data_IF_914497896203
#
_entry.id   IF_914497896203
#
_cell.length_a   1.000
_cell.length_b   1.000
_cell.length_c   1.000
_cell.angle_alpha   90.00
_cell.angle_beta   90.00
_cell.angle_gamma   90.00
#
_symmetry.space_group_name_H-M   'P 1'
#
loop_
_entity.id
_entity.type
_entity.pdbx_description
1 polymer ?
#
# COMPACT_ATOMS: atom_id res chain seq x y z
N UNK A 1 4.45 -20.91 47.40
CA UNK A 1 4.08 -19.12 48.26
C UNK A 1 3.54 -18.07 47.25
N UNK A 2 2.15 -18.09 46.94
CA UNK A 2 2.04 -16.86 46.18
C UNK A 2 1.65 -15.62 47.03
N UNK A 3 2.43 -14.56 47.23
CA UNK A 3 1.75 -13.43 47.94
C UNK A 3 0.98 -12.68 47.12
N UNK A 4 -0.55 -12.75 48.04
CA UNK A 4 -1.42 -11.75 47.11
C UNK A 4 -1.07 -10.44 48.03
N UNK A 5 -0.86 -9.44 46.75
CA UNK A 5 -1.13 -7.70 47.03
C UNK A 5 -2.61 -8.07 47.83
N UNK A 6 -2.43 -7.85 49.08
CA UNK A 6 -3.61 -7.08 49.58
C UNK A 6 -3.90 -5.83 49.29
N UNK A 7 -4.70 -4.90 48.24
CA UNK A 7 -4.89 -3.67 48.10
C UNK A 7 -5.27 -2.90 49.00
N UNK A 8 -4.75 -2.54 50.21
CA UNK A 8 -5.31 -1.63 51.13
C UNK A 8 -6.04 -0.66 50.84
N UNK A 9 -6.86 -0.49 51.02
CA UNK A 9 -7.68 0.83 50.32
C UNK A 9 -6.79 2.31 51.48
N UNK A 10 -6.31 3.08 50.87
CA UNK A 10 -5.47 3.98 51.17
C UNK A 10 -6.32 5.08 51.94
N UNK A 11 -6.60 4.71 53.01
CA UNK A 11 -7.75 6.22 53.72
C UNK A 11 -7.38 7.39 53.52
N UNK A 12 -6.07 7.58 52.90
CA UNK A 12 -5.14 9.06 52.50
C UNK A 12 -5.92 10.37 52.51
N UNK A 13 -6.59 11.07 53.22
CA UNK A 13 -7.64 11.98 52.51
C UNK A 13 -8.78 12.28 52.78
N UNK A 14 -8.75 11.18 53.90
CA UNK A 14 -10.39 11.10 54.51
C UNK A 14 -10.90 12.26 55.56
N UNK A 15 -9.63 12.63 56.18
CA UNK A 15 -9.37 13.54 57.43
C UNK A 15 -9.29 14.66 56.43
N UNK A 16 -9.46 15.43 55.61
CA UNK A 16 -9.61 16.50 55.23
C UNK A 16 -11.28 16.97 54.95
N UNK A 17 -12.06 16.13 54.91
CA UNK A 17 -13.52 16.28 54.56
C UNK A 17 -14.42 16.08 55.73
N UNK A 18 -15.16 17.61 55.39
CA UNK A 18 -16.01 18.03 56.29
C UNK A 18 -17.15 16.87 56.98
N UNK A 19 -17.53 16.58 58.52
CA UNK A 19 -17.91 15.83 58.71
C UNK A 19 -19.62 15.19 58.24
N UNK A 20 -19.31 14.05 57.71
CA UNK A 20 -20.89 14.45 56.78
C UNK A 20 -20.38 13.94 55.04
N UNK A 21 -19.52 14.65 54.70
CA UNK A 21 -19.51 14.49 53.30
C UNK A 21 -18.02 13.44 52.73
N UNK A 22 -18.52 12.40 53.06
CA UNK A 22 -18.17 10.62 52.53
C UNK A 22 -18.39 10.57 50.59
N UNK A 23 -17.74 11.03 49.92
CA UNK A 23 -17.42 10.80 48.67
C UNK A 23 -17.96 9.08 48.39
N UNK A 24 -18.56 8.74 47.99
CA UNK A 24 -18.63 7.30 47.69
C UNK A 24 -18.49 6.74 46.96
N UNK A 25 -17.27 6.34 46.66
CA UNK A 25 -16.70 5.61 44.91
C UNK A 25 -18.05 4.20 44.63
N UNK A 26 -18.49 4.20 43.80
CA UNK A 26 -19.12 3.13 43.12
C UNK A 26 -18.49 3.61 41.91
N UNK A 27 -18.26 1.54 41.83
CA UNK A 27 -17.86 1.27 40.86
C UNK A 27 -18.98 0.17 40.31
N UNK A 28 -19.06 1.55 38.86
CA UNK A 28 -20.12 0.43 38.10
C UNK A 28 -19.24 -0.41 36.94
N UNK A 29 -19.47 -1.66 36.81
CA UNK A 29 -18.91 -2.81 35.61
C UNK A 29 -20.18 -3.06 34.51
N UNK A 30 -21.06 -2.20 34.54
CA UNK A 30 -21.96 -2.94 33.62
C UNK A 30 -22.04 -1.43 32.71
N UNK A 31 -22.03 -1.46 31.82
CA UNK A 31 -21.99 -0.56 30.69
C UNK A 31 -22.93 -1.08 29.24
N UNK A 32 -23.57 -0.04 28.97
CA UNK A 32 -24.16 -0.84 27.27
C UNK A 32 -23.39 0.15 26.58
N UNK A 33 -22.73 -0.82 25.57
CA UNK A 33 -22.22 -0.41 24.89
C UNK A 33 -22.69 -0.79 23.29
N UNK A 34 -22.74 0.36 22.70
CA UNK A 34 -23.64 -0.01 20.95
C UNK A 34 -22.48 0.52 20.57
N UNK A 35 -22.16 -0.68 19.49
CA UNK A 35 -21.36 -1.00 18.32
C UNK A 35 -22.06 -0.93 16.58
N UNK A 36 -21.17 -0.06 15.81
CA UNK A 36 -22.22 -0.03 14.57
C UNK A 36 -21.13 0.07 13.61
N UNK A 37 -21.41 -0.78 12.61
CA UNK A 37 -20.01 -1.22 11.42
C UNK A 37 -20.74 -0.10 10.65
N UNK A 38 -19.48 0.81 10.03
CA UNK A 38 -19.46 1.75 9.09
C UNK A 38 -18.00 1.52 8.02
N UNK A 39 -18.90 2.18 7.11
CA UNK A 39 -17.39 2.13 5.51
C UNK A 39 -16.50 2.92 6.32
N UNK A 40 -15.33 2.47 6.15
CA UNK A 40 -14.25 3.02 6.37
C UNK A 40 -13.66 4.43 5.38
N UNK A 41 -12.89 5.18 6.20
CA UNK A 41 -12.61 6.59 5.80
C UNK A 41 -11.44 6.26 4.67
N UNK A 42 -11.03 6.85 3.65
CA UNK A 42 -10.06 6.76 2.97
C UNK A 42 -8.67 7.30 3.57
N UNK A 43 -7.51 6.63 3.74
CA UNK A 43 -6.70 6.68 4.47
C UNK A 43 -5.21 7.41 4.00
N UNK A 44 -4.15 8.18 4.45
CA UNK A 44 -2.93 8.55 3.59
C UNK A 44 -2.48 7.85 3.44
N UNK A 45 -1.93 7.32 2.00
CA UNK A 45 -1.18 6.21 1.39
C UNK A 45 -0.04 6.55 0.90
N UNK A 46 0.43 7.70 0.47
CA UNK A 46 1.50 8.32 -0.19
C UNK A 46 2.42 8.97 1.07
N UNK A 47 2.18 8.70 2.35
CA UNK A 47 2.71 9.27 3.58
C UNK A 47 4.21 8.73 3.38
N UNK A 48 5.47 9.38 3.50
CA UNK A 48 6.48 9.03 3.59
C UNK A 48 7.24 9.26 5.26
N UNK A 49 7.03 8.18 5.97
CA UNK A 49 7.44 7.48 7.58
C UNK A 49 8.63 6.93 7.48
N UNK A 50 9.21 7.25 8.45
CA UNK A 50 10.25 7.01 9.14
C UNK A 50 10.31 5.49 9.29
N UNK A 51 9.15 4.31 9.28
CA UNK A 51 9.03 3.23 8.78
C UNK A 51 9.69 2.33 7.65
N UNK A 52 11.03 1.87 8.00
CA UNK A 52 11.92 1.19 7.19
C UNK A 52 10.70 0.33 6.79
N UNK A 53 10.97 0.08 4.80
CA UNK A 53 9.60 -0.46 4.17
C UNK A 53 8.29 -0.63 4.23
N UNK A 54 8.35 0.65 3.47
CA UNK A 54 6.65 0.54 2.92
C UNK A 54 6.60 -1.14 2.25
N UNK A 55 5.65 -1.56 3.02
CA UNK A 55 4.93 -2.62 2.24
C UNK A 55 3.87 -2.35 1.39
N UNK A 56 3.77 -2.23 -0.19
CA UNK A 56 2.17 -1.97 -0.19
C UNK A 56 1.35 -3.37 -0.69
N UNK A 57 0.01 -3.44 -0.79
CA UNK A 57 -0.43 -3.91 -1.21
C UNK A 57 -1.17 -4.59 -2.62
N UNK A 58 -0.82 -5.59 -2.77
CA UNK A 58 -1.35 -5.68 -4.58
C UNK A 58 -1.78 -7.06 -5.03
N UNK A 59 -3.13 -7.01 -5.25
CA UNK A 59 -4.16 -8.32 -5.40
C UNK A 59 -5.48 -8.29 -4.89
N UNK A 60 -5.99 -8.98 -5.17
CA UNK A 60 -7.03 -9.47 -4.76
C UNK A 60 -7.35 -10.52 -3.82
N UNK A 61 -8.43 -10.01 -2.71
CA UNK A 61 -9.23 -11.36 -1.76
C UNK A 61 -10.67 -11.13 -1.29
N UNK A 62 -11.07 -12.59 -1.69
CA UNK A 62 -12.74 -12.70 -1.66
C UNK A 62 -13.19 -13.37 -0.22
N UNK A 63 -13.55 -12.26 0.45
CA UNK A 63 -14.14 -13.50 1.63
C UNK A 63 -16.03 -12.93 1.50
N UNK A 64 -16.08 -14.44 2.04
CA UNK A 64 -17.82 -14.45 2.09
C UNK A 64 -18.38 -13.39 3.03
N UNK A 65 -18.11 -12.86 3.85
CA UNK A 65 -18.63 -11.67 4.86
C UNK A 65 -18.63 -9.99 4.29
N UNK A 66 -17.23 -10.38 4.16
CA UNK A 66 -15.97 -8.69 4.11
C UNK A 66 -16.10 -8.29 2.47
N UNK A 67 -16.72 -9.19 1.40
CA UNK A 67 -16.56 -9.41 0.37
C UNK A 67 -15.59 -9.28 -0.71
N UNK A 68 -15.09 -8.22 -1.70
CA UNK A 68 -14.24 -8.62 -2.51
C UNK A 68 -12.95 -7.63 -1.92
N UNK A 69 -12.06 -7.50 -1.36
CA UNK A 69 -11.13 -6.77 -1.25
C UNK A 69 -9.77 -6.89 -2.09
N UNK A 70 -9.43 -5.06 -3.28
CA UNK A 70 -8.71 -4.93 -3.91
C UNK A 70 -7.35 -3.96 -3.79
N UNK A 71 -6.08 -4.37 -4.16
CA UNK A 71 -5.18 -3.55 -3.66
C UNK A 71 -4.31 -3.43 -5.31
N UNK A 72 -4.14 -2.17 -5.35
CA UNK A 72 -3.23 -1.67 -6.66
C UNK A 72 -2.43 -0.64 -5.80
N UNK A 73 -0.98 -0.40 -6.96
CA UNK A 73 -0.30 0.84 -6.87
C UNK A 73 0.21 1.17 -7.86
N UNK A 74 0.50 2.68 -7.65
CA UNK A 74 0.90 3.61 -8.76
C UNK A 74 2.49 4.05 -7.59
N UNK A 75 3.55 3.72 -8.82
CA UNK A 75 4.94 4.09 -8.08
C UNK A 75 5.98 4.98 -8.98
N UNK A 76 6.77 5.53 -8.62
CA UNK A 76 7.64 6.63 -9.55
C UNK A 76 9.06 5.85 -9.56
N UNK A 77 9.80 5.98 -10.15
CA UNK A 77 11.65 5.32 -10.39
C UNK A 77 11.99 6.91 -10.39
N UNK A 78 13.39 6.51 -9.76
CA UNK A 78 14.37 7.42 -9.87
C UNK A 78 15.07 7.24 -11.19
N UNK A 79 15.90 7.92 -12.01
CA UNK A 79 16.80 7.54 -12.64
C UNK A 79 18.13 6.74 -12.51
N UNK A 80 18.68 6.19 -13.49
CA UNK A 80 19.97 5.74 -13.12
C UNK A 80 21.16 6.22 -12.94
N UNK A 81 22.16 6.23 -12.03
CA UNK A 81 23.47 7.28 -11.82
C UNK A 81 24.27 6.19 -12.58
N UNK A 82 24.28 4.94 -13.21
CA UNK A 82 24.97 3.71 -13.48
C UNK A 82 24.83 3.98 -15.21
N UNK A 83 23.81 4.61 -15.91
CA UNK A 83 23.63 4.46 -17.25
C UNK A 83 24.67 5.36 -17.92
N UNK A 84 25.20 4.94 -18.64
CA UNK A 84 26.35 5.51 -20.09
C UNK A 84 25.95 5.75 -20.69
N UNK A 85 25.78 7.25 -21.04
CA UNK A 85 25.39 7.63 -22.36
C UNK A 85 26.51 7.62 -23.45
N UNK A 86 26.08 6.93 -24.47
CA UNK A 86 26.77 6.83 -25.35
C UNK A 86 25.73 6.68 -26.59
N UNK A 87 26.67 6.89 -28.59
CA UNK A 87 26.25 6.67 -29.54
C UNK A 87 26.00 5.32 -29.88
N UNK A 88 24.97 5.16 -30.69
CA UNK A 88 24.12 3.83 -31.13
C UNK A 88 23.90 2.79 -29.71
N UNK A 89 23.29 3.41 -29.36
CA UNK A 89 22.27 2.27 -27.67
C UNK A 89 21.42 1.69 -28.45
N UNK A 90 21.45 -0.01 -27.83
CA UNK A 90 20.47 -0.80 -27.83
C UNK A 90 20.19 -1.54 -26.76
N UNK A 91 18.99 -1.28 -26.81
CA UNK A 91 18.25 -1.95 -25.79
C UNK A 91 18.04 -3.60 -25.93
N UNK A 92 18.54 -4.30 -25.23
CA UNK A 92 18.47 -5.92 -24.92
C UNK A 92 17.46 -6.43 -24.61
N UNK A 93 16.92 -5.81 -23.57
CA UNK A 93 15.33 -6.21 -22.50
C UNK A 93 15.53 -5.09 -21.49
N UNK A 94 14.11 -5.07 -21.15
CA UNK A 94 13.80 -4.24 -20.39
C UNK A 94 12.67 -4.91 -19.27
N UNK A 95 13.22 -5.03 -17.58
CA UNK A 95 12.00 -5.79 -17.27
C UNK A 95 12.03 -4.98 -15.93
N UNK A 96 10.80 -5.28 -15.35
CA UNK A 96 10.63 -4.57 -13.94
C UNK A 96 10.71 -5.88 -12.58
N UNK A 97 11.43 -5.88 -11.71
CA UNK A 97 11.46 -6.50 -10.98
C UNK A 97 10.77 -6.18 -9.71
N UNK A 98 10.00 -7.45 -9.26
CA UNK A 98 9.32 -6.95 -8.50
C UNK A 98 9.42 -7.76 -7.01
N UNK A 99 10.09 -7.57 -5.65
CA UNK A 99 10.16 -8.41 -4.67
C UNK A 99 8.84 -8.17 -3.60
N UNK A 100 8.86 -9.53 -3.76
CA UNK A 100 7.28 -9.77 -2.98
C UNK A 100 7.75 -10.45 -1.08
N UNK A 101 7.62 -9.94 -0.32
CA UNK A 101 7.77 -10.61 1.07
C UNK A 101 7.27 -11.75 1.14
N UNK A 102 5.75 -11.92 0.89
CA UNK A 102 4.87 -12.59 1.57
C UNK A 102 3.38 -12.70 0.53
N UNK A 103 2.59 -13.59 0.90
CA UNK A 103 1.69 -13.68 0.51
C UNK A 103 0.34 -13.62 1.47
N UNK A 104 -0.80 -13.19 1.61
CA UNK A 104 -1.87 -13.25 2.36
C UNK A 104 -2.98 -13.85 1.50
N UNK A 105 -3.84 -14.98 2.32
CA UNK A 105 -4.77 -15.62 1.33
C UNK A 105 -4.57 -16.92 1.11
N UNK A 106 -4.98 -17.38 -0.30
CA UNK A 106 -4.80 -18.91 -0.92
C UNK A 106 -3.36 -18.74 -2.05
N UNK A 107 -2.68 -19.24 -1.51
CA UNK A 107 -1.10 -18.81 -2.34
C UNK A 107 -1.00 -20.71 -3.26
N UNK A 108 -2.00 -21.54 -3.21
CA UNK A 108 -1.88 -22.80 -4.30
C UNK A 108 -2.71 -22.05 -5.65
N UNK A 109 -2.97 -21.04 -5.89
CA UNK A 109 -3.87 -20.37 -7.15
C UNK A 109 -2.97 -19.36 -7.50
N UNK A 110 -2.88 -19.15 -8.75
CA UNK A 110 -2.04 -18.24 -9.80
C UNK A 110 -2.75 -16.94 -9.40
N UNK A 111 -1.71 -15.71 -10.12
CA UNK A 111 -2.30 -14.78 -10.14
C UNK A 111 -1.82 -13.59 -11.77
N UNK A 112 -2.50 -12.93 -12.18
CA UNK A 112 -2.14 -12.44 -12.92
C UNK A 112 -1.52 -10.81 -12.49
N UNK A 113 -0.35 -10.31 -12.82
CA UNK A 113 -0.02 -9.21 -12.77
C UNK A 113 -0.18 -8.59 -13.93
N UNK A 114 -0.52 -7.37 -13.83
CA UNK A 114 -0.66 -6.38 -14.73
C UNK A 114 0.58 -4.88 -14.78
N UNK A 115 1.22 -4.45 -15.71
CA UNK A 115 1.92 -3.28 -15.38
C UNK A 115 0.97 -2.72 -16.30
N UNK A 116 1.17 -1.05 -16.09
CA UNK A 116 0.16 0.31 -17.19
C UNK A 116 1.51 1.27 -16.89
N UNK A 117 2.01 1.79 -17.86
CA UNK A 117 2.33 2.77 -17.78
C UNK A 117 1.70 3.95 -17.03
N UNK A 118 1.68 4.62 -16.19
CA UNK A 118 1.12 5.67 -15.24
C UNK A 118 1.54 7.23 -16.05
N UNK A 119 0.40 7.84 -16.55
CA UNK A 119 0.40 9.08 -17.60
C UNK A 119 0.17 10.34 -16.54
N UNK A 120 -0.19 10.57 -15.70
CA UNK A 120 -0.22 11.60 -14.68
C UNK A 120 1.04 11.81 -14.10
N UNK A 121 1.26 13.11 -13.98
CA UNK A 121 2.27 13.34 -12.80
C UNK A 121 1.83 13.78 -11.31
N UNK A 122 2.89 12.68 -10.63
CA UNK A 122 1.94 12.59 -9.18
C UNK A 122 3.79 13.30 -9.04
N UNK A 123 2.98 13.94 -7.15
CA UNK A 123 4.02 14.75 -6.36
C UNK A 123 4.73 14.37 -5.45
N UNK A 124 5.67 14.54 -4.94
CA UNK A 124 6.65 14.05 -3.70
C UNK A 124 6.78 15.03 -2.90
N UNK A 125 5.78 16.12 -2.16
CA UNK A 125 5.89 17.37 -1.50
C UNK A 125 4.83 16.77 0.21
N UNK A 126 4.82 17.95 0.26
CA UNK A 126 3.97 17.67 1.93
C UNK A 126 2.57 18.60 1.33
N UNK A 127 2.55 18.91 0.11
CA UNK A 127 1.18 19.51 -0.17
C UNK A 127 0.38 18.67 -0.78
N UNK A 128 0.41 17.93 -1.69
CA UNK A 128 -0.24 16.88 -2.09
C UNK A 128 -0.02 15.49 -1.38
N UNK A 129 -1.43 14.91 -1.06
CA UNK A 129 -1.76 13.61 -0.23
C UNK A 129 -2.15 13.22 -1.37
N UNK A 130 -1.83 11.53 -0.93
CA UNK A 130 -2.53 11.09 -2.25
C UNK A 130 -3.17 9.81 -0.48
N UNK A 131 -4.64 9.64 -1.21
CA UNK A 131 -5.03 8.83 -0.26
C UNK A 131 -5.62 7.26 -1.00
N UNK A 132 -5.95 6.16 -0.01
CA UNK A 132 -6.17 5.16 -0.25
C UNK A 132 -7.36 4.86 -1.49
N UNK A 133 -8.57 5.83 -1.76
CA UNK A 133 -9.41 5.79 -2.95
C UNK A 133 -8.71 6.89 -3.92
N UNK A 134 -7.50 6.43 -4.31
CA UNK A 134 -7.12 7.52 -5.54
C UNK A 134 -7.65 6.93 -6.75
N UNK A 135 -8.40 8.01 -7.15
CA UNK A 135 -9.04 7.71 -8.79
C UNK A 135 -7.69 7.74 -10.15
N UNK A 136 -7.47 6.72 -10.11
CA UNK A 136 -6.59 6.29 -11.61
C UNK A 136 -7.17 6.35 -12.76
N UNK A 137 -8.39 6.39 -12.90
CA UNK A 137 -9.51 6.26 -14.21
C UNK A 137 -8.72 7.35 -15.11
N UNK A 138 -8.67 7.17 -16.38
CA UNK A 138 -7.72 8.05 -17.06
C UNK A 138 -6.50 8.36 -17.32
N UNK A 139 -6.07 8.24 -16.29
CA UNK A 139 -4.77 8.64 -15.42
C UNK A 139 -3.78 7.45 -16.15
N UNK A 140 -3.54 6.30 -16.76
CA UNK A 140 -2.74 5.45 -17.36
C UNK A 140 -3.13 4.88 -18.37
N UNK A 141 -2.01 4.46 -19.21
CA UNK A 141 -2.48 3.69 -21.00
C UNK A 141 -3.20 2.41 -20.43
N UNK A 142 -4.25 2.42 -20.81
CA UNK A 142 -5.28 1.07 -21.05
C UNK A 142 -4.71 -0.23 -21.33
N UNK A 143 -3.59 0.08 -22.40
CA UNK A 143 -3.01 -1.42 -23.24
C UNK A 143 -2.28 -1.39 -22.28
N UNK A 144 -1.90 -3.00 -21.06
CA UNK A 144 -0.62 -2.90 -20.11
C UNK A 144 0.69 -3.36 -20.92
N UNK A 145 1.82 -2.69 -20.65
CA UNK A 145 2.98 -3.22 -21.19
C UNK A 145 3.57 -4.67 -20.65
N UNK A 146 2.82 -5.08 -19.32
CA UNK A 146 3.36 -6.04 -19.27
C UNK A 146 1.94 -7.09 -18.75
N UNK A 147 1.82 -8.42 -18.96
CA UNK A 147 0.42 -9.13 -18.43
C UNK A 147 1.24 -10.72 -18.09
N UNK A 148 1.71 -11.24 -16.97
CA UNK A 148 2.14 -12.27 -16.80
C UNK A 148 1.50 -12.77 -15.32
N UNK A 149 1.09 -14.41 -15.72
CA UNK A 149 0.81 -15.15 -14.89
C UNK A 149 1.60 -15.18 -13.65
N UNK A 150 1.89 -15.47 -12.38
CA UNK A 150 2.61 -15.64 -11.30
C UNK A 150 2.28 -16.72 -10.28
N UNK A 151 2.98 -17.73 -10.37
CA UNK A 151 2.41 -18.64 -8.87
C UNK A 151 2.57 -17.56 -6.91
N UNK A 152 2.16 -18.01 -6.48
CA UNK A 152 2.66 -17.23 -5.41
C UNK A 152 3.70 -17.88 -4.40
N UNK A 153 5.05 -17.20 -4.18
CA UNK A 153 5.75 -17.61 -3.14
C UNK A 153 6.74 -16.52 -2.92
N UNK A 154 6.50 -16.72 -1.13
CA UNK A 154 7.21 -15.90 -0.46
C UNK A 154 8.44 -15.76 -0.36
N UNK A 155 8.92 -14.24 -0.34
CA UNK A 155 10.16 -14.19 -0.50
C UNK A 155 11.28 -13.99 -2.05
N UNK A 156 10.12 -13.94 -2.78
CA UNK A 156 10.39 -14.16 -4.16
C UNK A 156 10.53 -12.88 -4.84
N UNK A 157 11.56 -12.71 -5.96
CA UNK A 157 11.47 -11.34 -6.83
C UNK A 157 10.70 -11.94 -8.65
N UNK A 158 9.77 -11.09 -8.57
CA UNK A 158 9.60 -11.63 -9.96
C UNK A 158 9.85 -10.98 -11.03
N UNK A 159 10.36 -11.37 -12.05
CA UNK A 159 10.57 -10.14 -13.57
C UNK A 159 9.51 -10.46 -14.92
N UNK A 160 9.26 -9.62 -14.56
CA UNK A 160 8.01 -9.01 -15.74
C UNK A 160 8.75 -8.03 -16.80
N UNK A 161 9.31 -8.92 -17.98
CA UNK A 161 9.58 -8.72 -19.20
C UNK A 161 8.77 -7.71 -20.23
N UNK A 162 9.24 -5.86 -20.49
CA UNK A 162 8.72 -5.69 -21.06
C UNK A 162 9.30 -5.67 -22.48
N UNK A 163 8.22 -6.05 -23.51
CA UNK A 163 8.23 -5.91 -25.23
C UNK A 163 7.38 -5.19 -25.64
N UNK A 164 6.78 -3.99 -25.25
CA UNK A 164 6.24 -2.66 -25.61
C UNK A 164 7.67 -2.11 -26.55
N UNK A 165 7.25 -1.66 -28.17
CA UNK A 165 8.65 -0.84 -28.61
C UNK A 165 8.50 0.48 -28.56
N UNK A 166 7.12 0.73 -29.07
CA UNK A 166 7.36 2.20 -28.09
C UNK A 166 7.41 3.02 -26.68
N UNK A 167 7.35 1.98 -25.52
CA UNK A 167 7.86 1.92 -24.55
C UNK A 167 9.68 2.03 -24.13
N UNK A 168 10.26 0.56 -24.84
CA UNK A 168 11.41 0.43 -25.06
C UNK A 168 12.17 1.89 -26.06
N UNK A 169 11.63 2.65 -26.85
CA UNK A 169 12.13 3.84 -27.38
C UNK A 169 11.94 4.85 -26.81
N UNK A 170 11.12 5.43 -26.24
CA UNK A 170 11.06 5.88 -24.98
C UNK A 170 12.61 6.23 -24.18
N UNK A 171 13.16 5.45 -23.69
CA UNK A 171 14.42 5.16 -22.96
C UNK A 171 15.62 5.16 -23.99
N UNK A 172 15.11 5.05 -25.26
CA UNK A 172 16.87 5.64 -26.05
C UNK A 172 16.39 6.92 -26.56
N UNK A 173 15.33 7.44 -26.63
CA UNK A 173 15.17 8.68 -27.18
C UNK A 173 15.71 9.75 -25.53
N UNK A 174 15.96 9.18 -24.36
CA UNK A 174 16.75 9.62 -23.49
C UNK A 174 18.15 10.56 -23.55
N UNK A 175 18.79 9.19 -24.72
CA UNK A 175 20.23 8.74 -24.89
C UNK A 175 20.66 10.26 -25.02
N UNK A 176 19.98 11.19 -25.68
CA UNK A 176 20.70 12.32 -26.28
C UNK A 176 20.34 13.50 -25.52
N UNK A 177 19.59 13.62 -24.44
CA UNK A 177 19.31 14.71 -23.47
C UNK A 177 19.64 14.01 -21.83
N UNK A 178 20.93 14.35 -22.21
CA UNK A 178 21.86 14.40 -20.95
C UNK A 178 20.95 15.04 -19.27
N UNK A 179 20.43 15.87 -19.92
CA UNK A 179 19.98 16.36 -18.17
C UNK A 179 18.54 15.46 -17.73
N UNK A 180 17.87 14.79 -18.69
CA UNK A 180 16.55 13.63 -18.15
C UNK A 180 17.59 12.98 -17.20
N UNK A 181 18.85 12.20 -17.86
CA UNK A 181 19.29 11.06 -17.07
C UNK A 181 19.81 11.32 -15.45
N UNK A 182 20.62 12.54 -15.67
CA UNK A 182 20.98 13.67 -14.55
C UNK A 182 19.76 14.22 -13.78
N UNK A 183 18.79 14.30 -13.81
CA UNK A 183 17.61 14.82 -12.87
C UNK A 183 16.59 13.58 -12.45
N UNK A 184 16.50 13.31 -11.61
CA UNK A 184 15.44 12.72 -10.97
C UNK A 184 14.12 13.60 -11.09
N UNK A 185 14.12 14.54 -11.06
CA UNK A 185 12.76 15.97 -11.57
C UNK A 185 12.45 15.65 -12.46
N UNK A 186 13.59 15.85 -13.72
CA UNK A 186 13.16 15.34 -14.77
C UNK A 186 12.82 14.29 -15.61
N UNK A 187 13.59 13.55 -15.44
CA UNK A 187 13.26 11.67 -15.27
C UNK A 187 11.84 11.64 -14.86
N UNK A 188 11.53 11.65 -13.67
CA UNK A 188 10.35 11.93 -13.30
C UNK A 188 8.88 12.65 -14.58
N UNK A 189 9.50 13.57 -14.87
CA UNK A 189 8.63 14.91 -15.79
C UNK A 189 8.02 13.62 -17.11
N UNK A 190 9.35 13.05 -17.39
CA UNK A 190 9.64 12.26 -18.81
C UNK A 190 8.81 10.90 -18.33
N UNK A 191 9.20 10.27 -17.81
CA UNK A 191 8.35 8.66 -16.79
C UNK A 191 7.41 8.89 -15.78
N UNK A 192 6.35 9.14 -15.66
CA UNK A 192 5.63 9.46 -14.63
C UNK A 192 5.37 7.94 -13.35
N UNK A 193 5.96 6.84 -14.05
CA UNK A 193 6.19 5.48 -13.23
C UNK A 193 5.11 4.41 -14.02
N UNK A 194 4.59 3.35 -13.23
CA UNK A 194 3.69 2.31 -13.49
C UNK A 194 2.51 2.09 -12.32
N UNK A 195 1.57 1.88 -13.12
CA UNK A 195 0.47 1.45 -12.36
C UNK A 195 0.60 -0.21 -12.70
N UNK A 196 0.64 -0.78 -11.53
CA UNK A 196 0.11 -1.93 -11.30
C UNK A 196 -0.87 -2.66 -10.70
N UNK A 197 -1.42 -3.89 -11.28
CA UNK A 197 -2.57 -4.24 -10.68
C UNK A 197 -2.22 -5.90 -10.41
N UNK A 198 -2.77 -6.77 -9.49
CA UNK A 198 -2.86 -7.88 -9.56
C UNK A 198 -4.34 -9.01 -8.93
N UNK A 199 -4.48 -9.57 -10.53
CA UNK A 199 -5.86 -10.13 -9.81
C UNK A 199 -5.62 -11.79 -9.82
N UNK A 200 -6.24 -12.10 -8.68
CA UNK A 200 -6.54 -13.48 -9.06
C UNK A 200 -7.10 -14.51 -9.44
N UNK A 201 -6.60 -15.74 -9.51
CA UNK A 201 -7.06 -16.46 -11.26
C UNK A 201 -8.22 -17.45 -9.92
N UNK A 202 -8.32 -17.51 -8.79
CA UNK A 202 -9.27 -18.10 -8.12
C UNK A 202 -10.16 -17.32 -7.61
N UNK A 203 -11.41 -17.92 -6.42
CA UNK A 203 -12.65 -17.40 -5.80
C UNK A 203 -12.23 -16.62 -5.09
N UNK A 204 -11.10 -16.74 -3.96
CA UNK A 204 -10.77 -17.03 -2.75
C UNK A 204 -9.41 -15.87 -2.70
N UNK A 205 -8.24 -15.99 -3.74
CA UNK A 205 -7.48 -14.48 -4.12
C UNK A 205 -6.60 -14.82 -3.01
N UNK A 206 -5.37 -13.90 -3.35
CA UNK A 206 -4.44 -13.82 -2.70
C UNK A 206 -4.23 -11.83 -2.89
N UNK A 207 -3.37 -11.56 -1.72
CA UNK A 207 -2.83 -10.43 -1.39
C UNK A 207 -1.42 -9.97 -1.16
N UNK A 208 -0.50 -10.01 -2.31
CA UNK A 208 1.15 -9.87 -2.38
C UNK A 208 1.38 -8.67 -1.13
N UNK A 209 2.48 -8.82 -0.20
CA UNK A 209 3.05 -7.85 0.46
C UNK A 209 4.55 -7.26 -0.27
N UNK A 210 4.43 -6.17 -1.62
CA UNK A 210 5.42 -5.73 -1.82
C UNK A 210 6.21 -5.10 -1.11
N UNK A 211 7.59 -5.05 -1.39
CA UNK A 211 8.44 -4.16 -0.89
C UNK A 211 9.13 -3.54 -1.98
N UNK A 212 8.99 -2.06 -2.32
CA UNK A 212 8.79 -1.31 -3.47
C UNK A 212 9.75 -0.69 -3.35
N UNK A 213 10.55 0.20 -2.29
CA UNK A 213 11.42 0.38 -2.01
C UNK A 213 12.39 -0.40 -1.29
N UNK A 214 12.99 -1.82 -1.85
CA UNK A 214 14.05 -2.89 -1.71
C UNK A 214 14.92 -3.06 -3.20
N UNK A 215 16.11 -2.86 -3.11
CA UNK A 215 17.10 -3.31 -3.92
C UNK A 215 16.61 -3.78 -5.27
N UNK A 216 16.46 -5.35 -4.58
CA UNK A 216 15.60 -5.89 -5.66
C UNK A 216 14.49 -5.50 -6.40
N UNK A 217 13.87 -4.51 -6.20
CA UNK A 217 12.83 -4.13 -6.44
C UNK A 217 13.25 -2.99 -7.59
N UNK A 218 13.08 -2.69 -8.93
CA UNK A 218 13.85 -2.15 -10.06
C UNK A 218 13.26 -2.58 -11.49
N UNK A 219 13.18 -1.69 -12.27
CA UNK A 219 13.27 -1.43 -13.49
C UNK A 219 14.73 -1.67 -14.12
N UNK A 220 14.98 -3.03 -14.60
CA UNK A 220 16.84 -3.03 -15.46
C UNK A 220 16.06 -3.00 -16.81
N UNK A 221 17.34 -2.12 -17.47
CA UNK A 221 17.73 -1.83 -18.80
C UNK A 221 18.66 -3.03 -19.37
N UNK A 222 19.11 -3.70 -19.59
CA UNK A 222 20.19 -4.27 -20.26
C UNK A 222 20.15 -3.58 -21.90
N UNK A 223 21.61 -3.12 -22.65
CA UNK A 223 21.83 -2.51 -22.98
C UNK A 223 23.38 -2.44 -23.69
N UNK A 224 23.43 -2.22 -24.57
CA UNK A 224 24.70 -2.34 -25.29
C UNK A 224 25.13 -0.43 -26.36
N UNK A 225 26.30 0.04 -26.46
CA UNK A 225 26.40 1.23 -27.13
C UNK A 225 28.27 0.68 -27.10
N UNK A 226 28.27 2.13 -27.64
CA UNK A 226 29.93 2.37 -27.88
C UNK A 226 30.36 2.10 -26.76
N UNK A 227 30.34 2.97 -25.81
CA UNK A 227 31.23 2.62 -24.33
C UNK A 227 31.01 1.18 -24.13
N UNK A 228 30.69 0.67 -24.59
CA UNK A 228 30.39 -1.20 -23.66
C UNK A 228 31.23 -1.85 -24.50
N UNK A 229 31.12 -1.81 -26.05
CA UNK A 229 32.47 -2.62 -26.85
C UNK A 229 33.52 -2.23 -26.70
N UNK A 230 34.20 -2.41 -25.55
CA UNK A 230 35.74 -2.15 -25.37
C UNK A 230 37.06 -3.32 -26.17
N UNK A 231 36.39 -4.59 -26.92
CA UNK A 231 36.88 -4.96 -28.23
C UNK A 231 36.47 -5.31 -28.84
N UNK A 232 36.87 -5.16 -30.07
CA UNK A 232 36.66 -5.32 -31.33
C UNK A 232 36.26 -6.95 -31.91
N UNK A 233 36.60 -7.58 -30.95
CA UNK A 233 36.71 -8.88 -31.79
C UNK A 233 36.21 -10.00 -30.83
N UNK A 234 35.69 -9.74 -29.95
CA UNK A 234 34.94 -10.32 -28.17
C UNK A 234 33.17 -10.20 -29.21
N UNK A 235 32.55 -11.15 -28.04
CA UNK A 235 30.77 -11.02 -28.23
C UNK A 235 30.60 -9.60 -27.77
N UNK A 236 29.64 -9.03 -27.86
CA UNK A 236 29.16 -7.65 -27.68
C UNK A 236 28.86 -8.06 -26.02
N UNK A 237 29.61 -6.91 -25.26
CA UNK A 237 29.52 -6.71 -24.28
C UNK A 237 27.97 -5.89 -23.49
N UNK A 238 27.35 -6.13 -22.54
CA UNK A 238 26.24 -6.12 -22.31
C UNK A 238 26.86 -4.98 -20.82
N UNK A 239 25.50 -3.80 -21.09
CA UNK A 239 25.81 -3.12 -19.14
C UNK A 239 24.33 -2.98 -19.06
N UNK A 240 24.50 -2.78 -17.63
CA UNK A 240 22.86 -2.83 -17.02
C UNK A 240 22.86 -1.18 -16.15
N UNK A 241 21.91 -0.67 -16.35
CA UNK A 241 20.97 0.55 -16.10
C UNK A 241 19.87 0.24 -14.65
N UNK A 242 19.82 0.59 -13.60
CA UNK A 242 18.71 0.30 -12.63
C UNK A 242 18.15 1.86 -12.41
N UNK A 243 16.69 1.71 -12.77
CA UNK A 243 16.06 2.37 -12.22
C UNK A 243 15.31 2.31 -10.87
N UNK A 244 15.65 2.71 -10.15
CA UNK A 244 15.32 2.21 -8.53
C UNK A 244 13.93 3.14 -7.98
N UNK A 245 13.36 2.51 -6.92
CA UNK A 245 12.27 3.26 -6.23
C UNK A 245 12.87 3.51 -4.95
N UNK A 246 12.76 4.52 -4.44
CA UNK A 246 13.75 5.05 -3.21
C UNK A 246 12.32 5.49 -2.03
N UNK A 247 13.18 5.25 -0.58
CA UNK A 247 11.69 5.59 0.24
C UNK A 247 11.64 6.93 0.32
N UNK A 248 12.48 7.61 0.00
CA UNK A 248 12.09 8.92 0.15
C UNK A 248 12.01 10.41 -0.80
N UNK A 249 12.54 9.54 -1.95
CA UNK A 249 12.42 10.34 -3.25
C UNK A 249 11.62 9.59 -4.43
N UNK A 250 10.67 8.48 -4.34
CA UNK A 250 9.55 8.16 -5.19
C UNK A 250 8.51 8.19 -4.93
N UNK A 251 7.76 8.84 -4.86
CA UNK A 251 6.82 8.56 -4.95
C UNK A 251 5.24 6.85 -5.06
N UNK A 252 4.58 6.94 -4.23
CA UNK A 252 4.00 5.76 -4.19
C UNK A 252 2.80 5.47 -3.33
N UNK A 253 1.51 5.12 -4.14
CA UNK A 253 0.11 5.13 -3.72
C UNK A 253 -0.13 3.69 -3.53
N UNK A 254 -0.79 3.26 -2.64
CA UNK A 254 -1.16 2.09 -2.57
C UNK A 254 -3.13 2.22 -2.12
N UNK A 255 -3.53 1.57 -3.57
CA UNK A 255 -5.52 2.28 -4.14
C UNK A 255 -5.35 0.81 -3.33
N UNK A 256 -7.14 1.30 -2.42
CA UNK A 256 -7.80 -0.35 -2.04
C UNK A 256 -9.09 0.25 -2.49
N UNK A 257 -9.71 -1.05 -3.01
CA UNK A 257 -11.28 -0.73 -3.38
C UNK A 257 -11.89 -1.95 -3.13
N UNK A 258 -12.89 -1.74 -2.50
CA UNK A 258 -14.06 -3.05 -2.13
C UNK A 258 -15.21 -3.17 -2.28
N UNK A 259 -15.56 -4.26 -2.85
CA UNK A 259 -17.40 -4.99 -2.99
C UNK A 259 -17.98 -5.37 -2.60
N UNK A 260 -18.87 -5.38 -1.73
CA UNK A 260 -19.50 -5.80 -0.71
C UNK A 260 -20.85 -5.66 -0.96
N UNK A 261 -20.59 -6.34 -2.35
CA UNK A 261 -22.17 -6.65 -2.76
C UNK A 261 -22.61 -8.46 -3.09
N UNK A 262 -23.70 -8.44 -2.40
CA UNK A 262 -23.66 -10.00 -2.27
C UNK A 262 -23.31 -10.56 -1.04
N UNK A 263 -23.00 -9.64 0.33
CA UNK A 263 -22.73 -10.63 1.48
C UNK A 263 -23.76 -9.41 2.59
N UNK A 264 -23.68 -10.31 4.03
CA UNK A 264 -24.21 -9.66 4.67
C UNK A 264 -24.07 -8.73 5.28
N UNK A 265 -22.41 -8.02 5.29
CA UNK A 265 -21.76 -6.74 5.67
C UNK A 265 -22.41 -5.48 4.74
N UNK A 266 -23.13 -5.93 3.27
CA UNK A 266 -23.49 -4.94 2.30
C UNK A 266 -25.03 -4.17 3.22
N UNK A 267 -25.76 -5.45 3.17
CA UNK A 267 -27.19 -5.21 4.18
C UNK A 267 -27.07 -3.97 6.08
N UNK A 268 -25.81 -4.27 6.45
CA UNK A 268 -25.62 -3.93 7.66
C UNK A 268 -24.70 -2.34 7.35
N UNK A 269 -24.77 -2.17 6.13
CA UNK A 269 -23.60 -0.97 5.83
C UNK A 269 -24.77 0.02 4.90
N UNK A 270 -25.82 -0.46 4.34
CA UNK A 270 -27.06 0.42 3.72
C UNK A 270 -27.69 1.10 5.01
N UNK A 271 -28.05 0.55 6.21
CA UNK A 271 -28.17 0.76 7.53
C UNK A 271 -27.39 1.36 8.75
N UNK A 272 -26.71 2.23 8.57
CA UNK A 272 -25.60 2.48 9.62
C UNK A 272 -26.12 2.96 10.91
N UNK A 273 -27.08 2.64 11.30
CA UNK A 273 -27.93 2.08 12.72
C UNK A 273 -28.17 0.48 12.79
N UNK A 274 -28.46 -0.24 11.78
CA UNK A 274 -28.51 -1.27 12.11
C UNK A 274 -28.07 -2.24 13.15
N UNK A 275 -28.87 -2.36 13.31
CA UNK A 275 -29.00 -3.28 15.20
C UNK A 275 -28.02 -4.90 14.85
N UNK A 276 -27.30 -4.97 14.88
CA UNK A 276 -25.84 -6.21 14.05
C UNK A 276 -25.86 -6.89 15.84
N UNK A 277 -26.00 -8.26 15.71
CA UNK A 277 -24.76 -8.56 17.20
C UNK A 277 -23.40 -9.03 17.05
N UNK A 278 -23.04 -8.48 15.88
CA UNK A 278 -21.65 -8.90 15.66
C UNK A 278 -21.33 -6.81 14.88
N UNK A 279 -20.05 -6.50 15.33
CA UNK A 279 -19.63 -5.70 14.42
C UNK A 279 -18.34 -5.59 13.39
N UNK A 280 -17.98 -5.45 12.46
CA UNK A 280 -16.88 -5.98 11.68
C UNK A 280 -15.43 -4.49 11.23
N UNK A 281 -14.56 -5.62 11.44
CA UNK A 281 -13.30 -4.27 10.98
C UNK A 281 -12.86 -4.86 9.99
N UNK A 282 -12.43 -4.03 9.24
CA UNK A 282 -11.52 -4.60 7.74
C UNK A 282 -10.26 -3.77 7.13
N UNK A 283 -8.92 -4.46 6.99
CA UNK A 283 -8.11 -3.92 6.80
C UNK A 283 -8.08 -2.86 5.51
N UNK A 284 -7.29 -2.44 4.33
CA UNK A 284 -7.22 -1.82 3.30
C UNK A 284 -8.05 -0.34 3.16
N UNK A 285 -8.22 0.26 4.65
CA UNK A 285 -9.20 0.78 4.92
C UNK A 285 -10.84 0.77 4.29
N UNK A 286 -11.22 -0.70 4.76
CA UNK A 286 -12.74 -1.20 4.15
C UNK A 286 -13.55 -0.79 5.60
N UNK A 287 -14.20 -1.26 6.38
CA UNK A 287 -15.07 -1.35 7.33
C UNK A 287 -14.18 -1.01 8.57
N UNK A 288 -14.76 0.12 9.31
CA UNK A 288 -14.30 0.67 11.22
C UNK A 288 -15.66 -0.13 11.86
N UNK A 289 -15.45 -0.29 13.21
CA UNK A 289 -16.63 -0.25 14.14
C UNK A 289 -16.93 1.11 14.90
N UNK A 290 -18.05 1.65 14.96
CA UNK A 290 -18.07 2.87 15.89
C UNK A 290 -19.04 2.40 17.15
N UNK A 291 -18.04 2.68 18.42
CA UNK A 291 -18.70 1.99 19.56
C UNK A 291 -19.02 3.95 20.25
N UNK A 292 -20.23 3.15 20.60
CA UNK A 292 -21.27 4.73 21.41
C UNK A 292 -21.02 4.20 22.84
N UNK A 293 -20.87 4.68 23.91
CA UNK A 293 -20.60 5.15 25.34
C UNK A 293 -21.93 5.79 25.86
N UNK A 294 -23.19 5.32 27.04
CA UNK A 294 -23.60 5.62 27.11
C UNK A 294 -23.26 6.29 28.77
N UNK A 295 -22.88 8.06 28.81
CA UNK A 295 -22.15 8.03 30.17
C UNK A 295 -23.09 8.41 31.38
N UNK A 296 -24.50 8.43 30.97
CA UNK A 296 -25.90 8.96 31.57
C UNK A 296 -25.51 8.62 32.83
N UNK A 297 -24.92 7.54 33.09
CA UNK A 297 -25.17 6.98 34.59
C UNK A 297 -24.06 7.02 35.40
N UNK A 298 -23.11 7.93 34.76
CA UNK A 298 -21.26 7.92 34.89
C UNK A 298 -21.89 9.71 35.16
N UNK A 299 -22.27 10.34 34.79
CA UNK A 299 -22.05 11.66 35.32
C UNK A 299 -23.39 12.56 35.95
N UNK A 300 -24.27 12.19 36.74
CA UNK A 300 -25.10 12.38 37.30
C UNK A 300 -24.94 12.10 39.64
N UNK A 301 -24.01 13.15 39.30
CA UNK A 301 -24.45 12.90 40.80
C UNK A 301 -25.69 13.32 41.56
N UNK A 302 -26.29 12.26 42.00
CA UNK A 302 -27.43 12.53 43.07
C UNK A 302 -27.49 13.16 44.00
N UNK A 303 -27.61 14.45 43.52
CA UNK A 303 -27.95 15.79 44.45
C UNK A 303 -28.88 15.24 45.46
N UNK A 304 -28.76 14.48 46.42
CA UNK A 304 -29.24 13.86 47.63
C UNK A 304 -30.13 15.53 47.85
N UNK A 305 -30.79 15.79 48.01
CA UNK A 305 -31.80 17.07 48.49
C UNK A 305 -31.73 17.14 50.18
#
# INVERSE_FOLDING_TARGET
>A
MLASCDITNSELGTDILPAGKNVNVRHDTIFEIDAYTMTGIPVVSSEVTYSASRVMLLGTLEDTIMGQSEGSVVTQFNTSYSYKVAENLEIDSLFLALYVLDFLGETEEDMNLSVYEFTERIYLDTAHKYYSDYDVEGKYDPVPLVQQTITPEDGTTYELLIEDEDFINKFIAIQNDTTTYYSDSIFKDYFNGFYITAESVSSKGAVARVQLANTETRLTMRYANDSTDVDSTAERDFAYAYFTIDQFSSQKINIFEHDYSGTSLAEILDDENANSPYSYVQGMAGVNTRFSLSLIHISEPTRLC
#
